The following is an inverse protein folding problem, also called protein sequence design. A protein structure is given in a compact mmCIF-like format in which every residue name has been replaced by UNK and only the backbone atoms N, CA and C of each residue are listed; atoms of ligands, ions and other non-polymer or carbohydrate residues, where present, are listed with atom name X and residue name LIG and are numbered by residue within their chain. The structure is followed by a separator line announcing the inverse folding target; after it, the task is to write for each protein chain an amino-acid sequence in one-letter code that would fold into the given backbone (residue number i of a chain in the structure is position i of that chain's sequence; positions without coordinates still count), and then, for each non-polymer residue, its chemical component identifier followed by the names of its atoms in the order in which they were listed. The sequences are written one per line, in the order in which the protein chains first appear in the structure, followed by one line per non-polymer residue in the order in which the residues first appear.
data_IF_847533059205
#
_entry.id   IF_847533059205
#
_cell.length_a   1.000
_cell.length_b   1.000
_cell.length_c   1.000
_cell.angle_alpha   90.00
_cell.angle_beta   90.00
_cell.angle_gamma   90.00
#
_symmetry.space_group_name_H-M   'P 1'
#
loop_
_entity.id
_entity.type
_entity.pdbx_description
1 polymer ?
#
# COMPACT_ATOMS: atom_id res chain seq x y z
N UNK A 1 -10.39 3.46 8.34
CA UNK A 1 -10.69 1.86 8.09
C UNK A 1 -9.68 1.30 9.13
N UNK A 2 -10.16 0.11 9.99
CA UNK A 2 -9.33 -0.62 10.58
C UNK A 2 -8.13 -1.52 9.96
N UNK A 3 -7.62 -2.16 10.23
CA UNK A 3 -6.47 -3.21 9.68
C UNK A 3 -7.03 -4.07 8.97
N UNK A 4 -7.96 -4.83 9.79
CA UNK A 4 -8.81 -5.95 8.44
C UNK A 4 -9.50 -5.44 7.93
N UNK A 5 -10.19 -4.51 7.78
CA UNK A 5 -10.98 -3.96 6.44
C UNK A 5 -10.09 -4.02 5.14
N UNK A 6 -9.17 -3.11 5.28
CA UNK A 6 -8.08 -2.78 4.40
C UNK A 6 -7.20 -4.09 3.78
N UNK A 7 -7.10 -4.92 5.12
CA UNK A 7 -6.34 -6.43 4.52
C UNK A 7 -7.34 -6.86 3.87
N UNK A 8 -8.74 -7.25 3.54
CA UNK A 8 -9.53 -7.92 3.59
C UNK A 8 -9.98 -7.51 1.87
N UNK A 9 -9.34 -5.82 1.54
CA UNK A 9 -9.56 -5.10 0.40
C UNK A 9 -8.25 -5.61 -0.45
N UNK A 10 -7.34 -5.80 0.23
CA UNK A 10 -5.84 -5.71 -0.47
C UNK A 10 -5.61 -7.75 -0.58
N UNK A 11 -6.20 -8.36 0.01
CA UNK A 11 -6.71 -9.71 -0.29
C UNK A 11 -7.16 -9.84 -2.09
N UNK A 12 -8.44 -9.28 -1.70
CA UNK A 12 -9.81 -9.03 -2.76
C UNK A 12 -8.60 -9.20 -4.18
N UNK A 13 -7.88 -7.88 -3.86
CA UNK A 13 -7.61 -7.16 -5.23
C UNK A 13 -6.53 -8.04 -5.47
N UNK A 14 -5.45 -8.81 -4.73
CA UNK A 14 -4.26 -9.34 -5.20
C UNK A 14 -5.04 -10.86 -6.00
N UNK A 15 -6.59 -11.35 -5.14
CA UNK A 15 -6.85 -12.45 -6.12
C UNK A 15 -7.56 -12.27 -7.19
N UNK A 16 -7.90 -11.31 -7.70
CA UNK A 16 -8.51 -10.67 -8.99
C UNK A 16 -7.91 -10.49 -9.68
N UNK A 17 -6.04 -10.06 -9.40
CA UNK A 17 -5.40 -9.68 -10.16
C UNK A 17 -4.78 -10.73 -11.36
N UNK A 18 -5.05 -11.92 -10.87
CA UNK A 18 -3.69 -13.40 -11.30
C UNK A 18 -2.50 -12.74 -10.89
N UNK A 19 -1.88 -12.25 -10.19
CA UNK A 19 -0.60 -11.77 -9.94
C UNK A 19 -0.82 -12.77 -8.44
N UNK A 20 0.65 -13.00 -7.68
CA UNK A 20 0.94 -13.29 -6.37
C UNK A 20 1.64 -11.57 -5.58
N UNK A 21 1.63 -11.97 -4.40
CA UNK A 21 1.84 -10.83 -3.42
C UNK A 21 3.30 -10.49 -4.21
N UNK A 22 4.50 -11.11 -4.37
CA UNK A 22 5.49 -10.62 -4.92
C UNK A 22 5.56 -9.54 -6.14
N UNK A 23 4.04 -9.44 -7.12
CA UNK A 23 4.16 -8.20 -7.74
C UNK A 23 3.85 -7.29 -8.06
N UNK A 24 3.61 -7.06 -6.23
CA UNK A 24 2.87 -6.16 -6.02
C UNK A 24 3.70 -4.88 -5.06
N UNK A 25 3.80 -3.57 -4.88
CA UNK A 25 4.15 -3.04 -4.13
C UNK A 25 3.10 -2.50 -2.96
N UNK A 26 3.49 -2.16 -1.73
CA UNK A 26 2.95 -1.77 -0.98
C UNK A 26 3.67 -0.62 0.24
N UNK A 27 2.77 0.52 0.12
CA UNK A 27 3.67 1.54 1.12
C UNK A 27 2.41 2.41 1.86
N UNK A 28 2.80 3.27 2.84
CA UNK A 28 2.35 4.05 3.21
C UNK A 28 2.08 5.62 3.10
N UNK A 29 1.50 6.86 2.47
CA UNK A 29 1.73 7.75 2.62
C UNK A 29 0.75 8.78 3.20
N UNK A 30 0.90 10.21 3.24
CA UNK A 30 0.04 11.01 3.66
C UNK A 30 -0.77 11.80 2.92
N UNK A 31 0.15 11.57 1.52
CA UNK A 31 -0.51 12.11 -0.40
C UNK A 31 -0.51 11.38 -0.70
N UNK A 32 -1.76 10.58 -1.51
CA UNK A 32 -1.47 9.35 -2.33
C UNK A 32 -1.54 10.23 -3.50
N UNK A 33 -2.12 11.00 -4.03
CA UNK A 33 -1.46 11.64 -5.17
C UNK A 33 -0.77 12.11 -5.54
N UNK A 34 0.33 12.84 -4.52
CA UNK A 34 1.92 13.24 -4.94
C UNK A 34 2.31 11.60 -5.18
N UNK A 35 2.29 10.65 -4.26
CA UNK A 35 2.86 10.13 -3.56
C UNK A 35 3.00 9.03 -5.30
N UNK A 36 1.62 8.75 -5.85
CA UNK A 36 1.36 7.98 -6.87
C UNK A 36 2.65 8.58 -8.54
N UNK A 37 2.38 10.20 -7.74
CA UNK A 37 3.50 10.78 -9.14
C UNK A 37 4.37 10.67 -9.63
N UNK A 38 5.64 10.50 -8.11
CA UNK A 38 6.65 10.03 -7.51
C UNK A 38 6.98 8.90 -8.35
N UNK A 39 6.27 7.52 -7.90
CA UNK A 39 6.31 6.17 -8.61
C UNK A 39 6.54 6.14 -10.03
N UNK A 40 5.26 7.19 -10.31
CA UNK A 40 5.15 7.43 -12.18
C UNK A 40 6.37 7.75 -12.68
N UNK A 41 7.17 9.14 -11.96
CA UNK A 41 8.08 9.43 -12.66
C UNK A 41 9.49 8.63 -12.25
N UNK A 42 9.84 7.80 -11.38
CA UNK A 42 10.53 6.92 -11.53
C UNK A 42 10.61 5.62 -12.22
N UNK A 43 9.17 5.30 -12.92
CA UNK A 43 9.44 4.82 -14.30
C UNK A 43 8.33 3.21 -13.36
N UNK A 44 7.63 3.34 -12.52
CA UNK A 44 6.94 2.54 -12.02
C UNK A 44 5.52 2.67 -12.67
N UNK A 45 4.87 1.25 -13.21
CA UNK A 45 3.74 1.42 -13.54
C UNK A 45 2.60 1.34 -12.16
N UNK A 46 2.05 2.64 -12.18
CA UNK A 46 1.15 2.75 -11.63
C UNK A 46 -0.40 2.33 -12.00
N UNK A 47 -0.30 1.95 -13.07
CA UNK A 47 -1.73 1.40 -13.61
C UNK A 47 -2.73 0.95 -12.60
N UNK A 48 -2.76 0.08 -11.79
CA UNK A 48 -3.21 -0.99 -10.59
C UNK A 48 -3.33 -0.13 -9.34
N UNK A 49 -3.18 0.95 -9.34
CA UNK A 49 -2.93 1.82 -8.22
C UNK A 49 -4.53 1.77 -7.00
N UNK A 50 -4.45 1.64 -5.98
CA UNK A 50 -5.31 1.59 -5.07
C UNK A 50 -4.96 1.95 -3.50
N UNK A 51 -5.89 2.86 -2.83
CA UNK A 51 -5.55 3.36 -1.63
C UNK A 51 -6.55 3.24 -0.50
N UNK A 52 -6.42 3.26 0.78
CA UNK A 52 -6.98 2.96 1.77
C UNK A 52 -6.75 4.01 2.63
N UNK A 53 -7.57 4.72 3.63
CA UNK A 53 -7.16 5.75 4.64
C UNK A 53 -7.46 4.32 5.74
N UNK A 54 -6.41 4.39 6.47
CA UNK A 54 -6.23 3.75 7.83
C UNK A 54 -6.86 4.81 8.95
N UNK A 55 -7.08 4.09 9.91
CA UNK A 55 -7.91 5.01 11.36
C UNK A 55 -6.76 5.76 11.91
N UNK A 56 -5.70 5.23 12.02
CA UNK A 56 -4.30 5.69 12.45
C UNK A 56 -3.27 5.23 11.57
N UNK A 57 -1.91 5.93 11.69
CA UNK A 57 -0.54 5.45 11.26
C UNK A 57 0.16 4.11 11.50
N UNK A 58 -0.62 3.89 12.79
CA UNK A 58 -0.09 2.33 13.58
C UNK A 58 -0.71 1.45 12.89
N UNK A 59 -2.20 1.50 12.30
CA UNK A 59 -2.97 0.43 11.61
C UNK A 59 -2.20 0.47 10.40
N UNK A 60 -1.75 2.02 9.39
CA UNK A 60 -1.09 1.62 8.65
C UNK A 60 0.30 1.03 8.58
N UNK A 61 1.02 1.20 9.36
CA UNK A 61 1.98 1.01 9.25
C UNK A 61 2.39 -0.91 9.64
N UNK A 62 0.90 -1.34 10.73
CA UNK A 62 0.68 -2.62 10.48
C UNK A 62 0.58 -3.33 9.44
N UNK A 63 -0.85 -3.03 8.63
CA UNK A 63 -0.88 -2.94 6.96
C UNK A 63 -0.05 -3.64 6.23
N UNK A 64 0.79 -2.03 6.33
CA UNK A 64 1.88 -2.85 5.71
C UNK A 64 3.29 -3.27 5.83
N UNK A 65 3.42 -3.83 6.78
CA UNK A 65 4.68 -4.59 7.29
C UNK A 65 3.97 -6.00 7.10
N UNK A 66 2.42 -6.26 7.17
CA UNK A 66 1.98 -7.67 7.17
C UNK A 66 2.39 -7.57 5.95
N UNK A 67 1.34 -7.08 4.95
CA UNK A 67 1.94 -7.60 3.39
C UNK A 67 3.04 -7.65 2.94
N UNK A 68 4.06 -6.64 3.61
CA UNK A 68 5.32 -6.98 3.30
C UNK A 68 6.11 -8.43 3.46
N UNK A 69 5.77 -8.90 4.90
CA UNK A 69 5.89 -10.85 5.26
C UNK A 69 5.36 -11.20 4.31
N UNK A 70 4.17 -11.13 3.36
CA UNK A 70 3.59 -11.79 2.54
C UNK A 70 4.24 -11.99 1.32
N UNK A 71 5.51 -11.05 1.02
CA UNK A 71 6.37 -10.51 -0.04
C UNK A 71 5.98 -9.50 -0.69
N UNK A 72 4.97 -8.93 -0.78
CA UNK A 72 5.13 -7.27 -1.82
C UNK A 72 6.39 -6.53 -1.24
N UNK A 73 6.78 -5.97 -2.59
CA UNK A 73 7.34 -5.47 -2.25
C UNK A 73 7.11 -3.64 -1.81
N UNK A 74 8.35 -3.35 -1.11
CA UNK A 74 8.17 -1.98 -0.54
C UNK A 74 9.26 -1.38 0.50
N UNK A 75 9.89 -0.40 0.65
CA UNK A 75 10.74 0.04 1.71
C UNK A 75 10.42 0.26 2.75
N UNK A 76 10.82 0.25 4.23
CA UNK A 76 10.33 0.45 5.75
C UNK A 76 10.28 2.01 5.83
N UNK A 77 9.36 2.25 6.60
CA UNK A 77 9.29 3.67 7.46
C UNK A 77 9.13 4.91 6.37
N UNK A 78 8.68 4.35 4.88
CA UNK A 78 8.60 5.99 4.44
C UNK A 78 7.50 7.20 4.47
N UNK A 79 6.95 6.94 5.94
CA UNK A 79 5.60 7.70 6.32
C UNK A 79 6.13 8.95 7.56
N UNK A 80 5.73 10.06 7.32
CA UNK A 80 5.95 10.82 8.33
C UNK A 80 5.15 10.56 9.24
N UNK A 81 4.49 11.35 10.66
CA UNK A 81 3.33 10.98 11.50
C UNK A 81 1.75 11.32 10.82
N UNK A 82 1.91 11.95 9.21
CA UNK A 82 0.54 11.79 8.81
C UNK A 82 0.25 10.63 7.88
N UNK A 83 0.84 9.95 8.30
CA UNK A 83 0.73 9.00 7.19
C UNK A 83 0.20 7.77 7.23
N UNK A 84 -1.19 7.97 7.06
CA UNK A 84 -2.30 7.17 7.29
C UNK A 84 -3.24 6.34 6.26
N UNK A 85 -2.53 7.10 5.10
CA UNK A 85 -2.77 5.92 3.29
C UNK A 85 -2.09 4.85 3.68
N UNK A 86 -2.64 3.76 3.55
CA UNK A 86 -2.01 2.72 2.39
C UNK A 86 -2.07 2.34 1.35
N UNK A 87 -1.23 2.18 0.40
CA UNK A 87 -1.37 2.23 -0.75
C UNK A 87 -1.08 0.65 -1.13
N UNK A 88 -1.20 0.21 -2.75
CA UNK A 88 -0.76 -0.73 -3.69
C UNK A 88 -0.91 -0.76 -5.07
N UNK A 89 -0.13 -0.58 -6.29
CA UNK A 89 0.31 -0.83 -7.65
C UNK A 89 0.97 -1.90 -7.98
#
# INVERSE_FOLDING_TARGET
MNGRQIADEIRYWVAVSVRGYADWTIGITNDPERRSGEHQSEGDNVRRWRQWQADSKVVAQEVEAFFKKMGMKGDLGGGNEDSVFVYIF
#
